data_IF_125695438418
#
_entry.id   IF_125695438418
#
_cell.length_a   1.000
_cell.length_b   1.000
_cell.length_c   1.000
_cell.angle_alpha   90.00
_cell.angle_beta   90.00
_cell.angle_gamma   90.00
#
_symmetry.space_group_name_H-M   'P 1'
#
loop_
_entity.id
_entity.type
_entity.pdbx_description
1 polymer ?
#
# COMPACT_ATOMS: atom_id res chain seq x y z
N UNK A 1 1.33 -7.18 -15.75
CA UNK A 1 1.74 -8.10 -14.66
C UNK A 1 1.83 -7.07 -13.27
N UNK A 2 1.11 -8.07 -12.45
CA UNK A 2 1.10 -7.10 -11.23
C UNK A 2 2.37 -6.70 -10.51
N UNK A 3 2.67 -5.53 -9.80
CA UNK A 3 4.20 -4.72 -9.40
C UNK A 3 5.01 -5.77 -8.60
N UNK A 4 6.21 -5.76 -8.91
CA UNK A 4 7.00 -6.46 -7.74
C UNK A 4 7.01 -5.89 -6.35
N UNK A 5 6.37 -5.25 -6.06
CA UNK A 5 6.28 -4.49 -4.53
C UNK A 5 5.07 -5.34 -3.94
N UNK A 6 3.81 -5.35 -4.79
CA UNK A 6 2.39 -5.82 -4.39
C UNK A 6 2.81 -7.72 -4.36
N UNK A 7 3.99 -8.24 -4.61
CA UNK A 7 4.18 -10.19 -4.50
C UNK A 7 5.18 -9.27 -3.05
N UNK A 8 6.23 -8.80 -3.01
CA UNK A 8 6.75 -8.34 -1.51
C UNK A 8 6.25 -7.40 -0.21
N UNK A 9 4.83 -7.05 -0.85
CA UNK A 9 3.59 -6.83 0.36
C UNK A 9 3.30 -8.39 0.63
N UNK A 10 2.40 -9.40 -0.15
CA UNK A 10 2.25 -10.28 0.46
C UNK A 10 2.92 -11.02 1.11
N UNK A 11 3.98 -11.70 0.36
CA UNK A 11 5.20 -11.92 1.18
C UNK A 11 5.56 -11.43 3.11
N UNK A 12 5.34 -10.46 2.62
CA UNK A 12 5.65 -9.35 4.33
C UNK A 12 4.51 -9.96 5.00
N UNK A 13 3.57 -10.19 4.63
CA UNK A 13 2.18 -10.45 5.20
C UNK A 13 2.48 -12.29 6.01
N UNK A 14 3.19 -12.49 5.74
CA UNK A 14 3.83 -14.31 5.58
C UNK A 14 4.42 -14.51 6.93
N UNK A 15 5.94 -13.18 6.52
CA UNK A 15 7.10 -12.99 7.74
C UNK A 15 6.39 -11.99 9.34
N UNK A 16 5.14 -11.42 8.97
CA UNK A 16 4.71 -11.01 10.19
C UNK A 16 3.90 -11.68 11.06
N UNK A 17 3.12 -12.85 9.88
CA UNK A 17 2.24 -14.30 10.99
C UNK A 17 3.31 -14.79 11.61
N UNK A 18 4.50 -15.04 10.52
CA UNK A 18 5.81 -16.13 11.84
C UNK A 18 6.59 -15.61 12.82
N UNK A 19 6.19 -14.27 13.04
CA UNK A 19 6.87 -13.21 14.07
C UNK A 19 6.24 -12.55 14.65
N UNK A 20 5.59 -11.37 14.06
CA UNK A 20 4.99 -10.13 15.08
C UNK A 20 3.45 -10.85 15.54
N UNK A 21 2.74 -11.27 14.66
CA UNK A 21 1.58 -12.03 14.96
C UNK A 21 0.44 -10.93 14.82
N UNK A 22 0.44 -10.01 14.22
CA UNK A 22 -0.10 -8.52 14.16
C UNK A 22 -1.71 -8.86 13.48
N UNK A 23 -2.85 -8.88 14.39
CA UNK A 23 -4.12 -9.10 14.02
C UNK A 23 -4.46 -8.30 12.89
N UNK A 24 -5.33 -9.05 11.64
CA UNK A 24 -6.15 -8.26 10.46
C UNK A 24 -7.27 -7.21 11.05
N UNK A 25 -6.66 -6.15 12.30
CA UNK A 25 -8.55 -5.74 12.76
C UNK A 25 -7.59 -4.66 13.41
N UNK A 26 -8.33 -3.44 12.99
CA UNK A 26 -8.56 -2.19 13.67
C UNK A 26 -6.89 -1.89 13.55
N UNK A 27 -5.85 -1.17 14.46
CA UNK A 27 -4.90 -0.67 14.42
C UNK A 27 -3.65 -1.38 14.21
N UNK A 28 -3.70 -2.42 14.94
CA UNK A 28 -3.32 -3.69 14.37
C UNK A 28 -2.78 -4.43 13.06
N UNK A 29 -4.44 -4.13 12.55
CA UNK A 29 -4.69 -4.55 10.71
C UNK A 29 -3.97 -3.52 9.98
N UNK A 30 -3.95 -2.06 10.50
CA UNK A 30 -3.60 -0.94 9.88
C UNK A 30 -1.60 -1.19 9.54
N UNK A 31 -1.39 -1.39 10.99
CA UNK A 31 -0.05 -1.07 11.27
C UNK A 31 0.68 -2.91 10.10
N UNK A 32 -0.36 -3.83 9.81
CA UNK A 32 0.20 -5.23 9.33
C UNK A 32 0.45 -4.58 8.00
N UNK A 33 -0.95 -4.09 7.21
CA UNK A 33 -0.94 -3.26 6.16
C UNK A 33 0.58 -2.16 5.69
N UNK A 34 0.54 -1.49 7.03
CA UNK A 34 1.65 -0.49 6.65
C UNK A 34 2.84 -0.85 6.74
N UNK A 35 3.26 -1.85 7.68
CA UNK A 35 4.67 -2.85 7.33
C UNK A 35 4.80 -3.35 5.89
N UNK A 36 3.93 -4.44 5.71
CA UNK A 36 3.71 -5.24 4.42
C UNK A 36 3.87 -4.00 3.24
N UNK A 37 3.44 -2.86 3.31
CA UNK A 37 3.89 -1.69 1.99
C UNK A 37 4.83 -0.97 2.30
N UNK A 38 5.74 -0.82 3.05
CA UNK A 38 6.87 -0.45 3.16
C UNK A 38 8.08 -1.54 3.06
N UNK A 39 8.00 -2.43 3.22
CA UNK A 39 8.73 -3.68 2.42
C UNK A 39 8.32 -4.28 0.96
N UNK A 40 6.94 -4.17 0.89
CA UNK A 40 6.96 -4.39 -0.74
C UNK A 40 7.41 -2.97 -2.21
N UNK A 41 7.57 -1.50 -1.57
CA UNK A 41 8.11 -0.92 -1.72
C UNK A 41 9.66 -0.87 -1.36
N UNK A 42 10.21 -1.21 -0.61
CA UNK A 42 11.85 -1.69 -0.77
C UNK A 42 12.32 -2.94 -1.73
N UNK A 43 11.25 -3.71 -1.89
CA UNK A 43 11.16 -5.28 -2.87
C UNK A 43 11.76 -4.46 -4.58
N UNK A 44 10.40 -3.33 -4.78
CA UNK A 44 10.32 -3.07 -5.90
C UNK A 44 11.61 -1.91 -6.27
N UNK A 45 11.97 -1.54 -5.30
CA UNK A 45 13.47 -0.28 -5.49
C UNK A 45 14.91 -1.07 -5.22
N UNK A 46 14.55 -2.24 -4.59
CA UNK A 46 15.49 -3.08 -5.07
C UNK A 46 15.62 -3.99 -6.72
N UNK A 47 14.48 -4.34 -7.00
CA UNK A 47 14.44 -4.68 -8.37
C UNK A 47 14.48 -3.85 -9.28
N UNK A 48 14.18 -2.76 -9.60
CA UNK A 48 14.38 -1.85 -10.24
C UNK A 48 15.72 -0.61 -10.07
N UNK A 49 16.67 -0.96 -8.95
CA UNK A 49 17.66 -0.14 -8.89
C UNK A 49 17.46 1.13 -8.72
N UNK A 50 16.72 0.92 -8.06
CA UNK A 50 16.42 2.55 -7.40
C UNK A 50 16.69 2.74 -6.24
N UNK A 51 16.91 4.18 -5.68
CA UNK A 51 17.28 4.48 -4.53
C UNK A 51 15.70 5.45 -4.32
N UNK A 52 15.99 5.49 -2.48
CA UNK A 52 14.12 6.08 -2.11
C UNK A 52 14.29 7.43 -3.05
N UNK A 53 14.91 8.40 -3.05
CA UNK A 53 14.91 9.56 -3.49
C UNK A 53 14.16 9.84 -4.89
N UNK A 54 14.30 8.47 -5.64
CA UNK A 54 14.05 7.98 -7.07
C UNK A 54 12.75 7.63 -6.94
N UNK A 55 12.20 7.45 -5.86
CA UNK A 55 10.87 6.07 -5.78
C UNK A 55 9.62 6.68 -6.18
N UNK A 56 8.80 6.36 -6.32
CA UNK A 56 6.99 6.67 -6.49
C UNK A 56 6.47 6.89 -5.43
N UNK A 57 6.66 6.03 -4.87
CA UNK A 57 5.95 5.45 -3.25
C UNK A 57 4.67 4.96 -3.59
N UNK A 58 4.27 4.28 -4.57
CA UNK A 58 3.09 3.79 -4.89
C UNK A 58 3.28 2.44 -4.86
N UNK A 59 2.20 1.71 -4.28
CA UNK A 59 1.68 0.64 -4.67
C UNK A 59 0.95 -0.09 -5.38
N UNK A 60 1.09 -0.81 -6.16
CA UNK A 60 -0.17 -1.31 -7.21
C UNK A 60 0.29 -0.71 -8.37
N UNK A 61 0.73 0.69 -8.67
CA UNK A 61 0.84 1.20 -9.84
C UNK A 61 0.49 0.91 -10.92
N UNK A 62 1.37 -0.05 -10.84
CA UNK A 62 1.16 -1.41 -12.43
C UNK A 62 0.05 -2.36 -12.62
N UNK A 63 -1.06 -2.52 -11.68
CA UNK A 63 -2.15 -2.90 -11.39
C UNK A 63 -3.33 -2.36 -11.86
N UNK A 64 -3.51 -0.99 -12.03
CA UNK A 64 -4.54 -0.20 -12.71
C UNK A 64 -4.80 -0.17 -14.33
N UNK A 65 -6.02 -0.88 -14.70
CA UNK A 65 -6.61 -0.11 -15.93
C UNK A 65 -6.18 0.52 -16.66
N UNK A 66 -5.71 1.19 -17.90
CA UNK A 66 -5.32 2.43 -18.10
C UNK A 66 -6.31 3.57 -18.51
N UNK A 67 -7.70 2.97 -18.03
CA UNK A 67 -8.61 4.07 -17.91
C UNK A 67 -9.08 4.22 -17.00
N UNK A 68 -8.67 3.57 -15.87
CA UNK A 68 -9.60 4.16 -14.20
C UNK A 68 -8.45 5.42 -13.87
N UNK A 69 -8.69 6.67 -13.35
CA UNK A 69 -7.93 7.57 -13.17
C UNK A 69 -7.33 7.12 -11.74
N UNK A 70 -5.97 7.06 -11.56
CA UNK A 70 -5.16 6.84 -10.69
C UNK A 70 -3.90 6.53 -10.66
N UNK A 71 -2.97 6.55 -10.27
CA UNK A 71 -1.75 6.35 -10.24
C UNK A 71 -1.52 4.99 -9.41
N UNK A 72 -1.79 4.14 -8.50
CA UNK A 72 -2.25 2.88 -7.57
C UNK A 72 -2.81 2.45 -6.98
N UNK A 73 -3.13 1.89 -5.82
CA UNK A 73 -4.28 1.37 -5.30
C UNK A 73 -3.72 2.23 -3.64
N UNK A 74 -2.41 2.10 -3.66
CA UNK A 74 -2.12 3.22 -2.49
C UNK A 74 -1.39 4.28 -2.59
N UNK A 75 -0.76 5.58 -2.24
CA UNK A 75 0.34 6.03 -1.93
C UNK A 75 0.77 6.14 -0.79
N UNK A 76 2.24 5.60 -0.71
CA UNK A 76 2.61 5.80 0.81
C UNK A 76 3.18 7.37 1.13
N UNK A 77 3.37 8.35 -0.21
CA UNK A 77 3.81 9.83 0.11
C UNK A 77 2.80 10.31 0.65
N UNK A 78 1.79 10.28 -0.20
CA UNK A 78 0.32 11.34 0.13
C UNK A 78 -0.97 10.04 0.35
N UNK A 79 -1.15 9.83 1.55
CA UNK A 79 -2.17 8.92 1.51
C UNK A 79 -4.00 9.12 1.52
N UNK A 80 -4.40 8.95 0.42
CA UNK A 80 -5.72 9.28 0.18
C UNK A 80 -5.92 9.73 -1.10
N UNK A 81 -5.05 9.51 -2.52
CA UNK A 81 -4.65 10.22 -3.54
C UNK A 81 -4.24 9.46 -4.16
N UNK A 82 -4.41 8.37 -3.63
CA UNK A 82 -3.47 7.04 -5.11
C UNK A 82 -4.49 7.33 -6.10
N UNK A 83 -6.07 7.44 -6.31
CA UNK A 83 -6.65 7.14 -6.78
C UNK A 83 -8.16 8.04 -6.70
N UNK A 84 -9.22 8.51 -7.97
CA UNK A 84 -10.19 9.19 -7.48
C UNK A 84 -10.71 8.65 -9.03
N UNK A 85 -11.78 7.72 -9.23
CA UNK A 85 -12.33 7.59 -10.41
C UNK A 85 -13.65 7.33 -9.80
N UNK A 86 -15.28 7.57 -11.23
CA UNK A 86 -16.51 7.40 -10.85
C UNK A 86 -16.55 6.05 -10.69
N UNK A 87 -15.76 5.02 -11.10
CA UNK A 87 -16.29 3.83 -11.06
C UNK A 87 -15.89 2.74 -9.92
N UNK A 88 -14.84 3.16 -9.04
CA UNK A 88 -13.79 2.64 -7.79
C UNK A 88 -14.27 3.79 -7.04
N UNK A 89 -14.79 5.24 -7.02
CA UNK A 89 -14.54 5.88 -5.78
C UNK A 89 -13.56 6.65 -5.84
N UNK A 90 -12.68 6.84 -4.43
CA UNK A 90 -11.73 7.82 -3.85
C UNK A 90 -11.39 6.93 -3.23
N UNK A 91 -9.85 6.79 -2.62
CA UNK A 91 -8.56 6.40 -2.08
C UNK A 91 -9.30 6.38 -0.40
N UNK A 92 -9.76 6.07 0.64
CA UNK A 92 -10.54 5.72 2.13
C UNK A 92 -9.13 5.84 2.61
N UNK A 93 -7.65 5.86 2.19
CA UNK A 93 -6.68 5.69 3.08
C UNK A 93 -6.40 6.76 4.24
N UNK A 94 -6.41 7.05 5.22
CA UNK A 94 -6.32 8.19 6.06
C UNK A 94 -4.66 8.36 6.11
N UNK A 95 -4.65 9.23 6.20
CA UNK A 95 -3.14 10.05 6.78
C UNK A 95 -2.51 10.22 7.61
N UNK A 96 -3.49 10.22 9.12
CA UNK A 96 -3.00 10.57 10.46
C UNK A 96 -4.25 9.71 11.12
N UNK A 97 -3.75 9.02 12.43
CA UNK A 97 -4.44 8.74 13.71
C UNK A 97 -5.45 9.19 13.70
N UNK A 98 -5.88 10.87 13.38
CA UNK A 98 -6.93 10.97 13.79
C UNK A 98 -8.22 10.82 12.83
N UNK A 99 -8.17 10.29 11.53
CA UNK A 99 -9.02 9.84 11.20
C UNK A 99 -9.40 8.05 11.78
N UNK A 100 -9.73 8.11 12.98
CA UNK A 100 -10.08 6.83 13.39
C UNK A 100 -11.41 6.25 12.68
N UNK A 101 -12.16 6.72 12.02
CA UNK A 101 -13.51 6.12 11.89
C UNK A 101 -13.00 4.89 10.22
N UNK A 102 -12.03 5.77 9.64
CA UNK A 102 -11.50 5.40 8.48
C UNK A 102 -10.37 3.37 9.03
N UNK A 103 -9.73 3.34 10.35
CA UNK A 103 -9.56 2.42 10.37
C UNK A 103 -9.64 1.05 10.35
N UNK A 104 -11.14 0.89 10.53
CA UNK A 104 -12.30 0.00 10.10
C UNK A 104 -12.39 -0.75 8.64
N UNK A 105 -11.81 0.30 7.69
CA UNK A 105 -11.73 0.06 6.32
C UNK A 105 -10.77 -0.81 5.92
N UNK A 106 -9.64 -1.01 6.91
CA UNK A 106 -8.40 -1.92 6.39
C UNK A 106 -8.47 -3.32 6.69
#
# INVERSE_FOLDING_TARGET
MCSSNLVGHEFTHGVIHSTARLDYKGQSGALNESIADVFGSLVKQYAEDKKSKDADWLIGGDCFLPDIKGAGLRSMKAPGTAYKDVRVGADPQPDSMNDSLLWNLI
#
